data_IF_261319887484
#
_entry.id   IF_261319887484
#
_cell.length_a   1.000
_cell.length_b   1.000
_cell.length_c   1.000
_cell.angle_alpha   90.00
_cell.angle_beta   90.00
_cell.angle_gamma   90.00
#
_symmetry.space_group_name_H-M   'P 1'
#
loop_
_entity.id
_entity.type
_entity.pdbx_description
1 polymer ?
#
# COMPACT_ATOMS: atom_id res chain seq x y z
N UNK A 1 3.28 -17.04 -1.88
CA UNK A 1 2.29 -16.18 -1.98
C UNK A 1 1.68 -16.11 -3.43
N UNK A 2 0.15 -16.57 -3.42
CA UNK A 2 0.35 -16.61 -5.32
C UNK A 2 -0.49 -14.97 -5.52
N UNK A 3 -0.59 -14.52 -6.73
CA UNK A 3 -0.85 -13.18 -6.77
C UNK A 3 -2.39 -12.97 -6.95
N UNK A 4 -3.08 -14.09 -7.05
CA UNK A 4 -4.57 -13.63 -6.73
C UNK A 4 -4.68 -13.58 -5.14
N UNK A 5 -3.77 -14.11 -4.25
CA UNK A 5 -3.87 -13.78 -3.06
C UNK A 5 -3.41 -12.33 -2.52
N UNK A 6 -2.61 -11.61 -3.28
CA UNK A 6 -2.45 -10.59 -3.02
C UNK A 6 -3.44 -9.47 -3.59
N UNK A 7 -3.86 -10.01 -4.99
CA UNK A 7 -4.83 -8.95 -5.37
C UNK A 7 -5.82 -9.43 -3.82
N UNK A 8 -6.14 -9.86 -3.40
CA UNK A 8 -7.58 -10.21 -2.64
C UNK A 8 -7.35 -9.09 -1.48
N UNK A 9 -5.73 -9.20 -1.66
CA UNK A 9 -5.19 -8.20 -0.02
C UNK A 9 -5.77 -6.74 -0.69
N UNK A 10 -5.14 -6.22 -1.93
CA UNK A 10 -4.84 -5.05 -2.40
C UNK A 10 -6.37 -4.45 -2.69
N UNK A 11 -7.38 -5.19 -3.64
CA UNK A 11 -8.33 -5.06 -4.16
C UNK A 11 -9.36 -3.86 -3.07
N UNK A 12 -9.00 -4.30 -1.64
CA UNK A 12 -10.05 -3.80 -0.92
C UNK A 12 -10.01 -2.05 -0.63
N UNK A 13 -8.43 -1.85 0.11
CA UNK A 13 -7.95 -0.51 0.06
C UNK A 13 -7.61 -0.15 -0.95
N UNK A 14 -7.73 -0.15 -2.00
CA UNK A 14 -7.67 0.34 -3.40
C UNK A 14 -8.92 0.54 -3.84
N UNK A 15 -9.83 0.45 -3.31
CA UNK A 15 -11.45 0.49 -3.54
C UNK A 15 -11.82 1.70 -2.82
N UNK A 16 -11.48 1.47 -1.66
CA UNK A 16 -11.75 2.96 -0.17
C UNK A 16 -10.59 3.94 -0.86
N UNK A 17 -9.63 4.04 -1.22
CA UNK A 17 -8.53 5.15 -1.36
C UNK A 17 -9.53 5.90 -2.41
N UNK A 18 -10.05 5.32 -3.97
CA UNK A 18 -10.93 5.40 -4.74
C UNK A 18 -12.09 6.12 -4.56
N UNK A 19 -12.68 5.78 -3.39
CA UNK A 19 -13.70 6.40 -3.03
C UNK A 19 -13.56 7.66 -1.87
N UNK A 20 -12.47 7.71 -1.01
CA UNK A 20 -12.26 8.61 -0.55
C UNK A 20 -11.92 9.64 -1.30
N UNK A 21 -10.78 9.29 -2.71
CA UNK A 21 -10.37 10.66 -3.16
C UNK A 21 -11.50 11.66 -4.32
N UNK A 22 -12.73 11.06 -4.32
CA UNK A 22 -14.35 11.29 -5.02
C UNK A 22 -14.66 12.38 -4.03
N UNK A 23 -14.58 12.00 -2.54
CA UNK A 23 -15.54 12.44 -1.30
C UNK A 23 -14.80 13.42 -1.19
N UNK A 24 -13.31 13.92 -1.58
CA UNK A 24 -12.65 15.10 -0.93
C UNK A 24 -12.89 16.13 -2.46
N UNK A 25 -13.30 15.83 -3.53
CA UNK A 25 -13.96 16.71 -4.53
C UNK A 25 -14.55 17.45 -4.17
N UNK A 26 -15.40 18.39 -4.23
CA UNK A 26 -16.85 19.25 -3.65
C UNK A 26 -17.53 18.84 -5.41
N UNK A 27 -18.81 19.40 -5.45
CA UNK A 27 -19.57 18.90 -6.35
C UNK A 27 -19.39 18.90 -7.90
N UNK A 28 -18.52 18.96 -8.48
CA UNK A 28 -18.45 18.57 -9.43
C UNK A 28 -17.10 16.96 -9.59
N UNK A 29 -16.85 16.44 -8.90
CA UNK A 29 -15.10 15.91 -8.73
C UNK A 29 -14.66 14.63 -9.39
N UNK A 30 -14.43 15.05 -10.51
CA UNK A 30 -13.25 13.91 -12.08
C UNK A 30 -11.93 13.79 -11.53
N UNK A 31 -11.58 14.51 -10.16
CA UNK A 31 -10.23 14.12 -10.45
C UNK A 31 -9.85 12.29 -10.30
N UNK A 32 -8.51 11.93 -11.45
CA UNK A 32 -8.58 10.54 -10.98
C UNK A 32 -7.66 9.96 -9.68
N UNK A 33 -8.21 8.72 -9.26
CA UNK A 33 -7.32 8.16 -7.86
C UNK A 33 -5.65 8.48 -8.29
N UNK A 34 -4.83 8.92 -7.39
CA UNK A 34 -3.77 9.05 -7.69
C UNK A 34 -3.02 8.12 -7.29
N UNK A 35 -1.59 7.53 -8.38
CA UNK A 35 -1.12 6.40 -8.17
C UNK A 35 -0.87 5.94 -6.82
N UNK A 36 -1.21 4.90 -6.29
CA UNK A 36 -0.77 4.73 -5.03
C UNK A 36 -0.34 2.88 -4.77
N UNK A 37 1.17 3.13 -4.50
CA UNK A 37 1.69 2.15 -3.97
C UNK A 37 1.08 1.27 -2.76
N UNK A 38 1.33 -0.18 -2.94
CA UNK A 38 0.76 -0.95 -2.04
C UNK A 38 1.45 -1.55 -1.44
N UNK A 39 2.03 -1.92 -0.16
CA UNK A 39 3.29 -2.73 0.39
C UNK A 39 2.33 -3.58 1.03
N UNK A 40 2.27 -5.52 0.80
CA UNK A 40 1.77 -6.24 1.53
C UNK A 40 3.25 -6.90 2.16
N UNK A 41 3.15 -7.34 3.32
CA UNK A 41 3.62 -8.42 3.99
C UNK A 41 2.53 -9.39 5.12
N UNK A 42 3.38 -9.95 5.50
CA UNK A 42 2.23 -11.61 6.00
C UNK A 42 1.16 -11.79 5.52
N UNK A 43 0.67 -11.54 4.74
CA UNK A 43 -0.73 -12.15 3.94
C UNK A 43 -1.13 -10.78 4.35
N UNK A 44 -1.13 -9.75 4.91
CA UNK A 44 -1.63 -8.42 4.82
C UNK A 44 -1.46 -6.96 3.92
N UNK A 45 -1.98 -5.83 3.86
CA UNK A 45 -1.11 -4.85 3.19
C UNK A 45 -0.80 -4.24 5.03
N UNK A 46 0.30 -3.60 4.67
CA UNK A 46 0.74 -3.50 6.07
C UNK A 46 1.10 -1.49 5.76
N UNK A 47 1.12 -0.68 4.42
CA UNK A 47 1.29 0.55 3.94
C UNK A 47 1.02 0.58 2.20
N UNK A 48 0.24 1.94 2.24
CA UNK A 48 0.24 2.28 1.26
C UNK A 48 0.67 3.74 1.00
N UNK A 49 1.18 4.26 -0.19
CA UNK A 49 1.74 5.56 -0.43
C UNK A 49 0.81 6.29 -1.96
N UNK A 50 0.53 7.16 -1.93
CA UNK A 50 -0.36 8.03 -2.97
C UNK A 50 0.18 9.43 -3.18
N UNK A 51 0.05 9.25 -4.33
CA UNK A 51 0.80 10.71 -4.65
C UNK A 51 0.11 11.17 -6.54
N UNK A 52 0.36 12.47 -6.31
CA UNK A 52 -0.33 12.76 -7.94
C UNK A 52 0.31 12.67 -8.78
N UNK A 53 1.71 12.50 -8.69
CA UNK A 53 2.84 12.15 -9.72
C UNK A 53 3.08 10.45 -9.47
N UNK A 54 3.06 10.31 -10.66
CA UNK A 54 3.60 8.23 -10.70
C UNK A 54 5.24 8.22 -10.39
N UNK A 55 5.66 9.05 -11.12
CA UNK A 55 7.29 9.06 -10.51
C UNK A 55 7.88 9.08 -9.20
N UNK A 56 7.10 9.94 -8.52
CA UNK A 56 7.24 9.62 -7.16
C UNK A 56 6.88 8.85 -6.33
N UNK A 57 5.12 8.33 -6.66
CA UNK A 57 5.02 6.84 -6.26
C UNK A 57 5.85 6.36 -6.05
N UNK A 58 6.47 5.93 -7.40
CA UNK A 58 7.70 4.91 -8.26
C UNK A 58 8.62 5.00 -7.13
N UNK A 59 9.04 6.05 -6.76
CA UNK A 59 10.30 5.91 -5.70
C UNK A 59 10.15 5.88 -4.12
N UNK A 60 8.92 6.07 -4.02
CA UNK A 60 7.97 4.83 -2.96
C UNK A 60 9.23 3.93 -2.69
N UNK A 61 8.58 3.14 -3.99
CA UNK A 61 8.52 1.52 -4.06
C UNK A 61 9.83 0.79 -2.97
N UNK A 62 10.78 1.73 -3.38
CA UNK A 62 12.63 1.48 -2.69
C UNK A 62 12.34 1.04 -1.61
N UNK A 63 11.61 2.03 -1.02
CA UNK A 63 11.98 2.65 0.44
C UNK A 63 11.02 1.46 1.13
N UNK A 64 9.86 1.18 0.42
CA UNK A 64 8.96 0.23 0.89
C UNK A 64 9.32 -0.72 1.19
N UNK A 65 10.31 -1.86 0.00
CA UNK A 65 10.73 -2.94 -0.17
C UNK A 65 11.94 -3.06 1.19
N UNK A 66 12.62 -2.07 1.24
CA UNK A 66 13.62 -2.18 2.24
C UNK A 66 13.27 -2.30 4.12
N UNK A 67 12.13 -0.76 3.92
CA UNK A 67 12.26 -0.63 5.29
C UNK A 67 11.05 -1.34 5.91
N UNK A 68 9.78 -2.25 4.87
CA UNK A 68 8.79 -2.31 5.39
C UNK A 68 9.11 -4.10 5.27
N UNK A 69 10.32 -4.14 4.54
CA UNK A 69 10.08 -5.70 4.36
C UNK A 69 8.93 -6.21 3.43
N UNK A 70 9.08 -5.68 2.13
CA UNK A 70 7.23 -6.38 2.03
C UNK A 70 7.34 -7.48 0.98
N UNK A 71 6.66 -8.63 1.10
CA UNK A 71 6.67 -9.68 0.28
C UNK A 71 5.91 -9.47 -0.64
N UNK A 72 5.29 -8.05 -1.48
CA UNK A 72 4.83 -8.07 -2.42
C UNK A 72 4.76 -6.39 -2.65
N UNK A 73 5.23 -5.91 -3.28
CA UNK A 73 4.63 -4.20 -3.61
C UNK A 73 3.80 -4.52 -4.76
N UNK A 74 2.50 -3.50 -4.64
CA UNK A 74 1.84 -3.37 -6.12
C UNK A 74 1.50 -1.87 -6.40
N UNK A 75 1.42 -1.45 -7.48
CA UNK A 75 1.24 -0.14 -8.05
C UNK A 75 -0.51 0.03 -8.51
N UNK A 76 -0.88 0.27 -7.67
CA UNK A 76 -2.31 0.89 -8.49
C UNK A 76 -2.74 2.12 -9.20
N UNK A 77 -3.03 2.47 -10.15
CA UNK A 77 -3.84 3.64 -11.04
C UNK A 77 -4.70 3.90 -11.63
N UNK A 78 -5.69 4.61 -11.73
CA UNK A 78 -6.84 4.45 -12.50
C UNK A 78 -6.61 4.77 -14.20
N UNK A 79 -6.59 4.75 -14.77
CA UNK A 79 -6.55 4.61 -16.49
C UNK A 79 -7.88 4.74 -17.22
N UNK A 80 -7.50 4.72 -18.57
CA UNK A 80 -9.08 4.77 -19.39
C UNK A 80 -8.47 3.50 -20.17
N UNK A 81 -9.70 2.53 -20.31
CA UNK A 81 -9.65 1.34 -21.63
C UNK A 81 -10.79 1.90 -21.89
N UNK A 82 -10.39 2.16 -23.49
CA UNK A 82 -11.29 2.09 -24.77
C UNK A 82 -12.45 3.03 -24.19
N UNK A 83 -12.70 4.38 -23.47
CA UNK A 83 -13.40 4.94 -23.17
C UNK A 83 -14.08 4.55 -21.89
N UNK A 84 -13.79 3.66 -21.08
CA UNK A 84 -14.17 3.25 -19.50
C UNK A 84 -12.99 3.37 -18.68
N UNK A 85 -13.52 3.75 -17.59
CA UNK A 85 -12.52 4.33 -16.40
C UNK A 85 -11.77 2.81 -15.99
N UNK A 86 -11.02 2.43 -15.04
CA UNK A 86 -10.35 1.27 -14.92
C UNK A 86 -9.42 1.69 -14.00
N UNK A 87 -9.07 0.61 -12.97
CA UNK A 87 -8.09 0.69 -12.16
C UNK A 87 -7.05 -0.47 -12.60
N UNK A 88 -5.87 -0.02 -12.90
CA UNK A 88 -4.87 -1.27 -13.22
C UNK A 88 -3.66 -1.20 -12.45
N UNK A 89 -3.66 -2.82 -11.90
CA UNK A 89 -2.98 -3.32 -10.73
C UNK A 89 -1.54 -3.50 -11.53
N UNK A 90 -0.15 -3.11 -10.94
CA UNK A 90 1.19 -3.96 -11.37
C UNK A 90 1.87 -4.52 -10.11
N UNK A 91 1.48 -5.40 -10.26
CA UNK A 91 1.79 -6.66 -8.91
C UNK A 91 3.42 -7.58 -9.18
N UNK A 92 4.08 -6.61 -8.31
CA UNK A 92 5.48 -7.82 -8.30
C UNK A 92 5.46 -8.11 -6.76
N UNK A 93 6.15 -9.82 -6.49
CA UNK A 93 6.30 -10.20 -5.70
C UNK A 93 8.00 -10.12 -5.27
N UNK A 94 7.90 -10.88 -4.24
CA UNK A 94 9.56 -11.03 -3.57
C UNK A 94 10.18 -12.10 -4.21
N UNK A 95 9.70 -13.37 -5.11
CA UNK A 95 10.31 -13.86 -5.34
C UNK A 95 10.37 -14.05 -6.89
N UNK A 96 9.82 -12.32 -7.08
CA UNK A 96 9.53 -11.48 -8.96
C UNK A 96 9.37 -12.33 -10.07
N UNK A 97 8.15 -12.67 -9.24
CA UNK A 97 6.58 -13.06 -10.19
C UNK A 97 5.84 -11.67 -10.50
N UNK A 98 5.94 -11.35 -11.64
CA UNK A 98 4.94 -10.05 -12.28
C UNK A 98 3.68 -10.72 -12.42
N UNK A 99 2.69 -9.59 -12.32
CA UNK A 99 1.41 -9.93 -13.19
C UNK A 99 0.67 -7.90 -13.53
N UNK A 100 0.03 -8.01 -14.56
CA UNK A 100 -1.12 -6.97 -14.45
C UNK A 100 -2.42 -7.19 -14.46
N UNK A 101 -3.19 -6.75 -13.61
CA UNK A 101 -4.55 -6.65 -13.77
C UNK A 101 -5.43 -5.27 -13.60
N UNK A 102 -6.32 -5.33 -14.54
CA UNK A 102 -7.25 -4.72 -14.42
C UNK A 102 -8.41 -4.71 -13.79
N UNK A 103 -9.20 -3.53 -12.98
CA UNK A 103 -10.26 -3.31 -12.59
C UNK A 103 -11.56 -2.61 -13.54
N UNK A 104 -12.99 -3.13 -14.32
CA UNK A 104 -13.63 -1.90 -14.10
C UNK A 104 -13.96 -1.27 -13.24
N UNK A 105 -14.02 0.28 -13.56
CA UNK A 105 -15.12 1.32 -12.36
C UNK A 105 -15.76 1.55 -13.13
N UNK A 106 -16.99 1.33 -12.41
CA UNK A 106 -18.48 2.33 -13.24
C UNK A 106 -18.32 3.53 -12.32
N UNK A 107 -18.78 4.72 -12.35
CA UNK A 107 -19.02 5.65 -11.79
C UNK A 107 -20.98 6.18 -11.82
N UNK A 108 -21.68 6.24 -10.67
CA UNK A 108 -23.00 6.09 -10.88
C UNK A 108 -23.57 7.49 -10.80
N UNK A 109 -24.75 7.68 -10.72
CA UNK A 109 -25.32 9.03 -10.87
C UNK A 109 -25.62 9.63 -9.64
N UNK A 110 -25.64 8.93 -8.21
CA UNK A 110 -25.65 8.77 -7.02
C UNK A 110 -24.83 9.42 -6.44
N UNK A 111 -23.40 9.08 -7.11
CA UNK A 111 -22.02 9.61 -7.05
C UNK A 111 -21.85 8.44 -5.75
N UNK A 112 -22.20 6.96 -5.95
CA UNK A 112 -21.70 5.93 -5.78
C UNK A 112 -20.74 5.54 -6.78
N UNK A 113 -19.75 4.24 -6.61
CA UNK A 113 -19.05 3.94 -7.01
C UNK A 113 -19.06 2.30 -7.09
N UNK A 114 -19.07 1.97 -8.70
CA UNK A 114 -19.22 -0.12 -8.16
C UNK A 114 -18.17 -0.30 -9.36
N UNK A 115 -17.53 -1.39 -8.86
CA UNK A 115 -16.16 -2.03 -8.85
C UNK A 115 -16.24 -3.77 -9.88
N UNK A 116 -15.94 -4.07 -10.68
CA UNK A 116 -15.97 -5.24 -11.19
C UNK A 116 -15.06 -5.60 -10.41
N UNK A 117 -14.95 -7.35 -10.71
CA UNK A 117 -13.95 -8.24 -10.46
C UNK A 117 -12.95 -7.89 -11.19
N UNK A 118 -11.60 -8.18 -10.62
CA UNK A 118 -10.57 -7.20 -11.61
C UNK A 118 -9.95 -9.05 -12.24
N UNK A 119 -9.73 -8.80 -13.55
CA UNK A 119 -9.25 -9.83 -14.30
C UNK A 119 -7.76 -9.91 -15.02
N UNK A 120 -7.26 -10.19 -15.44
CA UNK A 120 -5.80 -10.67 -16.31
C UNK A 120 -6.06 -9.53 -17.05
N UNK A 121 -5.16 -8.30 -17.28
CA UNK A 121 -4.75 -7.23 -18.02
C UNK A 121 -3.93 -7.74 -19.09
N UNK A 122 -3.37 -9.10 -19.03
CA UNK A 122 -2.53 -9.31 -20.16
C UNK A 122 -0.80 -9.40 -19.88
N UNK A 123 0.42 -8.70 -20.97
CA UNK A 123 1.10 -8.25 -20.45
C UNK A 123 1.02 -6.72 -20.93
N UNK A 124 1.85 -5.92 -20.37
CA UNK A 124 1.85 -4.59 -20.31
C UNK A 124 2.82 -4.15 -21.30
N UNK A 125 2.49 -3.38 -22.34
CA UNK A 125 3.25 -3.25 -23.65
C UNK A 125 4.58 -2.16 -23.15
N UNK A 126 4.18 -1.19 -21.88
CA UNK A 126 5.38 -0.63 -21.19
C UNK A 126 5.70 -1.41 -19.75
N UNK A 127 6.97 -1.76 -19.69
CA UNK A 127 7.32 -2.90 -18.68
C UNK A 127 7.78 -1.78 -17.39
N UNK A 128 7.95 -0.47 -18.03
CA UNK A 128 8.69 0.52 -16.81
C UNK A 128 8.29 0.07 -15.52
N UNK A 129 7.33 0.03 -15.23
CA UNK A 129 6.62 -0.10 -13.86
C UNK A 129 7.03 -1.44 -13.44
N UNK A 130 6.68 -2.11 -14.29
CA UNK A 130 7.58 -3.78 -13.48
C UNK A 130 8.77 -3.50 -13.35
N UNK A 131 9.37 -3.31 -14.40
CA UNK A 131 11.10 -2.84 -13.88
C UNK A 131 11.77 -2.45 -12.46
N UNK A 132 10.67 -1.45 -12.23
CA UNK A 132 11.41 -0.39 -11.21
C UNK A 132 10.97 -1.32 -9.76
N UNK A 133 9.79 -1.89 -9.76
CA UNK A 133 8.79 -2.54 -8.72
C UNK A 133 10.15 -3.87 -8.67
N UNK A 134 10.62 -4.59 -9.91
CA UNK A 134 11.02 -5.62 -9.95
C UNK A 134 12.89 -5.51 -8.75
N UNK A 135 13.03 -4.06 -8.65
CA UNK A 135 14.38 -3.47 -9.08
C UNK A 135 14.23 -3.20 -7.66
N UNK A 136 13.12 -2.93 -7.39
CA UNK A 136 12.73 -2.66 -5.55
C UNK A 136 12.45 -3.78 -4.90
N UNK A 137 11.98 -5.11 -5.51
CA UNK A 137 11.67 -6.18 -4.74
C UNK A 137 13.10 -6.76 -4.82
N UNK A 138 13.98 -6.42 -5.79
CA UNK A 138 15.69 -6.77 -5.00
C UNK A 138 16.08 -7.08 -4.19
N UNK A 139 15.87 -5.83 -3.45
CA UNK A 139 17.12 -5.42 -2.63
C UNK A 139 16.25 -6.12 -1.21
N UNK A 140 17.57 -5.90 -0.43
CA UNK A 140 17.06 -7.06 0.39
C UNK A 140 16.54 -5.95 1.68
N UNK A 141 15.84 -6.37 2.46
CA UNK A 141 14.74 -6.36 4.10
C UNK A 141 15.87 -5.28 4.79
N UNK A 142 15.65 -4.24 5.50
CA UNK A 142 16.50 -4.31 6.45
C UNK A 142 16.46 -5.32 7.67
N UNK A 143 17.90 -6.09 8.32
CA UNK A 143 17.59 -6.60 9.53
C UNK A 143 17.20 -5.85 10.68
N UNK A 144 16.32 -5.99 11.22
CA UNK A 144 15.84 -6.10 12.00
C UNK A 144 15.92 -6.25 13.39
N UNK A 145 17.03 -7.36 13.48
CA UNK A 145 17.74 -8.13 14.74
C UNK A 145 19.24 -6.95 15.00
N UNK A 146 19.43 -5.81 14.05
CA UNK A 146 20.77 -4.99 13.49
C UNK A 146 20.48 -3.89 14.64
N UNK A 147 18.94 -3.49 14.41
CA UNK A 147 18.12 -2.28 15.02
C UNK A 147 17.90 -2.47 16.43
N UNK A 148 18.66 -1.51 16.95
CA UNK A 148 18.36 -1.21 19.14
C UNK A 148 17.07 -1.15 18.97
N UNK A 149 16.78 -2.62 19.93
CA UNK A 149 15.01 -2.20 20.47
C UNK A 149 15.44 -1.22 21.76
N UNK A 150 14.39 -0.08 20.97
CA UNK A 150 14.00 0.74 22.36
C UNK A 150 12.78 0.48 23.30
N UNK A 151 12.51 -0.76 23.42
CA UNK A 151 11.40 -1.28 24.53
C UNK A 151 12.01 -2.30 25.40
N UNK A 152 11.32 -2.26 26.73
CA UNK A 152 12.15 -3.14 27.42
C UNK A 152 11.17 -3.81 27.79
N UNK A 153 9.94 -4.10 27.14
CA UNK A 153 8.78 -5.19 27.70
C UNK A 153 8.12 -5.64 26.58
N UNK A 154 7.22 -7.21 26.89
CA UNK A 154 6.42 -8.05 26.48
C UNK A 154 6.23 -8.53 25.21
N UNK A 155 6.65 -10.03 25.77
CA UNK A 155 6.11 -11.21 25.14
C UNK A 155 4.73 -11.55 25.29
N UNK A 156 4.14 -10.89 23.88
CA UNK A 156 2.57 -10.71 24.03
C UNK A 156 2.10 -12.01 22.93
N UNK A 157 0.94 -12.54 23.99
CA UNK A 157 0.69 -14.06 24.18
C UNK A 157 -1.09 -13.96 22.38
N UNK A 158 -0.91 -12.60 22.00
CA UNK A 158 -1.36 -12.94 20.89
C UNK A 158 -1.02 -14.03 19.87
N UNK A 159 -2.08 -13.86 18.62
CA UNK A 159 -1.65 -14.57 17.62
C UNK A 159 -1.09 -13.52 16.45
N UNK A 160 -0.11 -13.01 16.59
CA UNK A 160 0.90 -11.82 15.77
C UNK A 160 0.84 -12.26 14.79
N UNK A 161 0.23 -11.34 13.30
CA UNK A 161 0.88 -11.57 12.27
C UNK A 161 2.15 -10.97 11.39
N UNK A 162 3.26 -10.69 13.28
CA UNK A 162 4.32 -10.15 12.71
C UNK A 162 4.92 -10.56 13.91
N UNK A 163 6.34 -11.18 13.91
CA UNK A 163 7.12 -11.41 15.30
C UNK A 163 6.77 -10.61 16.07
N UNK A 164 7.15 -10.56 17.54
CA UNK A 164 7.48 -9.11 18.39
C UNK A 164 8.74 -8.78 18.56
N UNK A 165 9.00 -8.34 17.28
CA UNK A 165 10.40 -7.66 17.16
C UNK A 165 10.09 -6.11 17.63
N UNK A 166 10.43 -5.79 18.63
CA UNK A 166 10.40 -4.17 18.94
C UNK A 166 11.32 -3.42 18.14
N UNK A 167 12.63 -3.78 17.19
CA UNK A 167 13.42 -3.20 16.19
C UNK A 167 12.21 -2.63 14.83
N UNK A 168 11.48 -3.82 14.78
CA UNK A 168 11.06 -3.75 13.61
C UNK A 168 9.59 -2.59 13.06
N UNK A 169 8.86 -2.09 14.71
CA UNK A 169 7.98 -1.01 14.38
C UNK A 169 9.05 0.43 14.57
N UNK A 170 10.27 0.35 14.95
CA UNK A 170 11.00 1.23 15.14
C UNK A 170 11.40 1.30 13.32
N UNK A 171 11.87 0.24 12.59
CA UNK A 171 11.90 0.46 11.08
C UNK A 171 10.73 0.94 10.33
N UNK A 172 9.73 -0.10 10.91
CA UNK A 172 7.72 0.45 9.87
C UNK A 172 7.99 2.39 10.22
N UNK A 173 7.52 2.27 11.68
CA UNK A 173 7.73 4.13 11.44
C UNK A 173 8.94 4.74 10.93
N UNK A 174 10.00 5.02 10.83
CA UNK A 174 11.01 5.45 10.65
C UNK A 174 10.95 5.67 8.86
N UNK A 175 10.29 4.40 8.55
CA UNK A 175 10.24 4.16 7.20
C UNK A 175 9.10 5.02 6.87
N UNK A 176 8.07 5.03 7.29
CA UNK A 176 6.80 5.66 7.28
C UNK A 176 6.47 7.34 7.15
N UNK A 177 7.94 7.56 8.53
CA UNK A 177 8.22 8.91 8.84
C UNK A 177 8.48 9.71 7.01
N UNK A 178 9.48 8.57 6.76
CA UNK A 178 10.40 9.27 5.93
C UNK A 178 9.60 9.49 4.46
N UNK A 179 8.97 8.33 4.04
CA UNK A 179 7.59 8.39 2.91
C UNK A 179 6.90 9.54 3.27
N UNK A 180 5.95 9.85 4.52
CA UNK A 180 5.36 11.27 4.71
C UNK A 180 6.31 12.04 4.22
N UNK A 181 7.28 12.52 4.53
CA UNK A 181 7.77 13.71 4.99
C UNK A 181 8.08 14.05 3.30
N UNK A 182 8.21 12.64 1.84
CA UNK A 182 9.00 12.92 1.07
C UNK A 182 7.44 13.27 0.30
N UNK A 183 5.98 12.78 0.48
CA UNK A 183 5.11 12.77 -0.15
C UNK A 183 4.25 14.01 0.48
N UNK A 184 4.51 14.74 1.14
CA UNK A 184 3.36 15.47 2.01
C UNK A 184 3.80 17.11 1.49
N UNK A 185 5.13 17.20 0.87
CA UNK A 185 5.48 18.40 -0.27
C UNK A 185 4.76 18.40 -1.48
N UNK A 186 3.96 17.58 -2.10
CA UNK A 186 3.26 17.35 -3.44
C UNK A 186 2.18 16.90 -3.38
N UNK A 187 1.02 17.01 -2.10
CA UNK A 187 -0.15 16.62 -1.79
C UNK A 187 -0.34 14.83 -2.12
N UNK A 188 0.64 14.24 -1.60
CA UNK A 188 0.52 12.96 -1.33
C UNK A 188 0.14 12.82 0.07
N UNK A 189 -0.02 11.51 0.38
CA UNK A 189 -0.51 10.27 1.68
C UNK A 189 0.32 9.17 1.90
N UNK A 190 1.20 9.37 3.05
CA UNK A 190 1.65 8.17 3.24
C UNK A 190 0.45 7.82 4.40
N UNK A 191 0.29 5.96 4.48
CA UNK A 191 -0.76 5.49 5.05
C UNK A 191 -0.07 4.14 6.02
N UNK A 192 -0.30 3.89 7.13
CA UNK A 192 0.12 2.65 7.93
C UNK A 192 -1.12 2.18 8.75
N UNK A 193 -0.38 0.65 8.39
CA UNK A 193 -1.78 -0.37 9.16
C UNK A 193 -0.77 -0.94 10.34
N UNK A 194 -0.76 -0.50 11.48
CA UNK A 194 -0.54 -1.12 12.53
C UNK A 194 -0.97 -2.65 13.00
N UNK A 195 -0.45 -3.47 13.29
CA UNK A 195 -0.69 -4.66 13.87
C UNK A 195 -1.65 -4.96 14.56
N UNK A 196 -1.56 -4.31 15.89
CA UNK A 196 -2.60 -3.90 16.99
C UNK A 196 -2.07 -2.72 17.72
N UNK A 197 -3.17 -2.41 18.08
CA UNK A 197 -3.40 -1.07 18.96
C UNK A 197 -2.22 -0.78 19.64
N UNK A 198 -1.55 -1.88 20.16
CA UNK A 198 0.19 -1.59 21.22
C UNK A 198 1.43 -1.12 20.04
N UNK A 199 0.78 -2.03 18.57
CA UNK A 199 1.79 -1.64 17.93
C UNK A 199 1.85 -0.27 17.00
N UNK A 200 0.70 0.78 16.88
CA UNK A 200 -0.14 1.75 17.06
C UNK A 200 0.84 2.68 17.59
N UNK A 201 0.59 2.31 18.84
CA UNK A 201 1.11 3.42 20.06
C UNK A 201 2.57 3.21 19.96
N UNK A 202 3.54 2.25 20.37
CA UNK A 202 4.88 2.27 19.60
C UNK A 202 5.37 2.45 18.43
N UNK A 203 4.58 3.09 17.76
CA UNK A 203 5.00 3.56 16.43
C UNK A 203 4.71 5.00 16.15
N UNK A 204 4.08 5.28 17.12
CA UNK A 204 3.68 7.23 17.53
C UNK A 204 4.91 7.21 17.81
N UNK A 205 4.84 6.36 19.22
CA UNK A 205 6.32 6.70 20.13
C UNK A 205 7.87 7.14 19.46
N UNK A 206 7.52 6.24 18.31
CA UNK A 206 8.96 6.42 17.76
C UNK A 206 8.69 7.14 16.41
N UNK A 207 7.86 7.93 16.41
CA UNK A 207 8.04 9.35 15.59
C UNK A 207 7.20 8.98 14.62
N UNK A 208 6.22 8.19 14.44
CA UNK A 208 5.10 7.82 13.14
C UNK A 208 3.82 8.95 13.65
N UNK A 209 3.59 10.11 12.44
CA UNK A 209 2.95 10.50 12.04
C UNK A 209 1.31 10.56 12.72
N UNK A 210 0.39 10.65 13.67
CA UNK A 210 -0.82 10.31 13.79
C UNK A 210 -1.50 9.93 12.23
N UNK A 211 -1.88 11.02 11.23
CA UNK A 211 -2.26 11.24 10.00
C UNK A 211 -2.14 10.33 9.45
N UNK A 212 -0.84 9.35 9.59
CA UNK A 212 -0.27 8.46 8.96
C UNK A 212 -0.83 7.01 9.35
N UNK A 213 -1.39 6.67 10.30
CA UNK A 213 -2.06 5.60 11.09
C UNK A 213 -3.53 5.34 10.60
N UNK A 214 -3.47 4.47 9.88
CA UNK A 214 -5.25 4.00 9.84
C UNK A 214 -5.81 2.60 10.75
N UNK A 215 -6.80 2.53 10.99
CA UNK A 215 -7.27 0.96 11.45
C UNK A 215 -7.00 0.10 10.34
N UNK A 216 -6.72 -0.90 11.25
CA UNK A 216 -6.43 -2.42 10.36
C UNK A 216 -8.24 -2.88 9.82
N UNK A 217 -9.29 -2.92 10.87
CA UNK A 217 -10.32 -2.70 10.65
C UNK A 217 -10.90 -1.95 9.04
N UNK A 218 -10.65 -0.84 8.74
CA UNK A 218 -10.71 -0.28 7.29
C UNK A 218 -10.42 -1.22 6.08
N UNK A 219 -8.91 -2.33 6.45
CA UNK A 219 -8.82 -2.48 4.85
C UNK A 219 -8.81 -3.65 4.92
N UNK A 220 -9.60 -4.39 6.05
CA UNK A 220 -9.94 -5.93 6.48
C UNK A 220 -10.76 -6.44 5.32
N UNK A 221 -10.06 -7.38 4.15
CA UNK A 221 -11.42 -7.93 3.14
C UNK A 221 -12.53 -8.32 3.78
N UNK A 222 -13.93 -7.54 2.88
CA UNK A 222 -14.77 -7.84 3.64
C UNK A 222 -15.35 -9.98 3.67
N UNK A 223 -15.58 -10.00 5.28
CA UNK A 223 -15.81 -11.45 5.25
C UNK A 223 -16.67 -11.99 4.06
N UNK A 224 -16.87 -12.85 3.36
CA UNK A 224 -17.54 -13.48 2.72
C UNK A 224 -18.81 -14.21 3.42
#
# INVERSE_FOLDING_TARGET
MLIADVMALVVPPVTDLLRRSRSRGGTNGTEPMFPTIVAVRNDRVVAAVTSPRLEITLTCAQTMAVGLGATALVLAAQADLGGSPVVGYSVMTGDRRAKFAVQGVRFEQDGSVAFAEPVDGGDPHDATILTVLAEAMAQRPVDVTRVARKDRGGTFGEELFLPSEQGRVVVDAGTMQTLHERVAGVSGEAVYVARSPEAARLALEAGLPRTSLVSAEDWRPAAG
#
